data_IF_870688462017
#
_entry.id   IF_870688462017
#
_cell.length_a   1.000
_cell.length_b   1.000
_cell.length_c   1.000
_cell.angle_alpha   90.00
_cell.angle_beta   90.00
_cell.angle_gamma   90.00
#
_symmetry.space_group_name_H-M   'P 1'
#
loop_
_entity.id
_entity.type
_entity.pdbx_description
1 polymer ?
#
# COMPACT_ATOMS: atom_id res chain seq x y z
N UNK A 1 -3.27 0.19 45.91
CA UNK A 1 -3.53 0.94 44.19
C UNK A 1 -2.05 0.84 44.01
N UNK A 2 -1.85 0.54 42.79
CA UNK A 2 -0.34 -0.02 42.25
C UNK A 2 -0.82 1.02 40.77
N UNK A 3 0.69 1.93 40.77
CA UNK A 3 0.28 2.77 39.80
C UNK A 3 1.86 2.65 39.11
N UNK A 4 1.80 2.82 37.71
CA UNK A 4 3.13 2.93 37.00
C UNK A 4 3.16 4.34 35.68
N UNK A 5 4.10 4.79 36.15
CA UNK A 5 4.86 6.18 35.13
C UNK A 5 4.91 5.73 34.05
N UNK A 6 4.04 6.54 33.20
CA UNK A 6 4.10 6.06 31.57
C UNK A 6 4.59 7.31 31.07
N UNK A 7 5.47 6.97 30.20
CA UNK A 7 7.05 7.93 29.46
C UNK A 7 6.18 7.65 27.61
N UNK A 8 6.42 8.56 26.75
CA UNK A 8 6.59 9.10 25.65
C UNK A 8 6.91 7.59 25.15
N UNK A 9 8.17 6.98 25.61
CA UNK A 9 8.99 5.63 24.94
C UNK A 9 7.80 4.47 25.18
N UNK A 10 6.67 4.37 26.15
CA UNK A 10 5.61 3.01 26.58
C UNK A 10 4.65 3.56 25.69
N UNK A 11 4.39 4.84 24.68
CA UNK A 11 3.17 4.91 23.58
C UNK A 11 3.76 4.68 22.51
N UNK A 12 2.69 3.44 21.87
CA UNK A 12 2.63 3.58 20.43
C UNK A 12 1.73 4.23 19.82
N UNK A 13 1.80 4.12 18.50
CA UNK A 13 0.19 4.07 17.41
C UNK A 13 0.30 2.58 17.15
N UNK A 14 -1.19 2.01 17.14
CA UNK A 14 -1.33 0.68 16.80
C UNK A 14 -2.27 0.88 15.31
N UNK A 15 -2.07 -0.46 14.28
CA UNK A 15 -2.87 -0.45 13.79
C UNK A 15 -3.33 -1.39 13.65
N UNK A 16 -4.45 -2.05 12.66
CA UNK A 16 -4.96 -3.63 12.65
C UNK A 16 -3.94 -4.51 12.08
N UNK A 17 -3.83 -5.70 12.60
CA UNK A 17 -2.73 -6.88 12.17
C UNK A 17 -3.40 -7.45 11.19
N UNK A 18 -2.66 -7.57 10.00
CA UNK A 18 -3.12 -8.20 8.56
C UNK A 18 -1.73 -8.88 8.86
N UNK A 19 -1.73 -10.23 8.66
CA UNK A 19 -0.79 -11.12 8.01
C UNK A 19 -1.03 -11.62 7.27
N UNK A 20 0.47 -11.58 6.03
CA UNK A 20 0.36 -11.91 4.88
C UNK A 20 0.14 -13.86 4.53
N UNK A 21 -0.33 -13.88 4.58
CA UNK A 21 -1.07 -15.65 4.09
C UNK A 21 -0.87 -16.21 2.25
N UNK A 22 -0.03 -17.20 1.82
CA UNK A 22 -0.15 -17.77 0.83
C UNK A 22 -1.86 -18.25 0.18
N UNK A 23 -2.24 -17.54 -0.83
CA UNK A 23 -3.36 -17.78 -0.98
C UNK A 23 -5.09 -17.27 -1.26
N UNK A 24 -4.43 -16.28 -0.35
CA UNK A 24 -5.30 -15.02 0.18
C UNK A 24 -5.32 -13.87 -1.12
N UNK A 25 -6.15 -12.98 -0.75
CA UNK A 25 -6.40 -11.75 -1.79
C UNK A 25 -6.33 -10.75 -0.56
N UNK A 26 -5.96 -9.82 -1.26
CA UNK A 26 -5.64 -8.67 -0.91
C UNK A 26 -5.58 -7.41 -1.54
N UNK A 27 -6.63 -6.05 -1.17
CA UNK A 27 -7.23 -5.02 -1.74
C UNK A 27 -5.92 -4.15 -2.14
N UNK A 28 -6.65 -3.61 -3.02
CA UNK A 28 -5.45 -2.45 -3.65
C UNK A 28 -5.49 -0.99 -2.75
N UNK A 29 -4.50 -0.61 -2.39
CA UNK A 29 -4.63 1.07 -1.84
C UNK A 29 -5.45 1.93 -2.31
N UNK A 30 -6.68 2.64 -1.73
CA UNK A 30 -7.15 3.65 -2.23
C UNK A 30 -7.61 4.44 -1.37
N UNK A 31 -7.70 5.61 -1.58
CA UNK A 31 -8.45 6.76 -0.83
C UNK A 31 -9.38 6.99 -0.79
N UNK A 32 -10.63 6.76 -1.60
CA UNK A 32 -11.69 7.24 -2.10
C UNK A 32 -13.20 6.00 -1.64
N UNK A 33 -12.21 4.91 -1.11
CA UNK A 33 -13.56 4.37 -0.09
C UNK A 33 -14.69 4.97 0.64
N UNK A 34 -16.35 4.95 -0.19
CA UNK A 34 -16.74 5.40 0.59
C UNK A 34 -18.22 4.30 0.99
N UNK A 35 -19.44 4.83 1.00
CA UNK A 35 -20.38 4.07 0.98
C UNK A 35 -20.95 3.54 -0.33
N UNK A 36 -20.57 4.52 -1.31
CA UNK A 36 -21.32 4.74 -2.54
C UNK A 36 -19.79 3.42 -3.73
N UNK A 37 -18.56 3.66 -2.71
CA UNK A 37 -17.57 2.97 -3.60
C UNK A 37 -16.83 2.15 -2.93
N UNK A 38 -17.22 0.95 -1.74
CA UNK A 38 -16.77 -0.02 -1.32
C UNK A 38 -15.80 -0.66 -2.30
N UNK A 39 -14.90 -1.33 -1.17
CA UNK A 39 -13.66 -2.11 -1.27
C UNK A 39 -14.84 -3.52 -2.33
N UNK A 40 -14.15 -4.10 -3.23
CA UNK A 40 -14.89 -5.67 -4.11
C UNK A 40 -14.58 -6.42 -3.54
N UNK A 41 -13.78 -6.21 -2.73
CA UNK A 41 -13.27 -7.81 -1.65
C UNK A 41 -13.78 -7.74 -0.57
N UNK A 42 -13.67 -7.09 0.59
CA UNK A 42 -14.07 -6.92 1.46
C UNK A 42 -15.38 -6.45 2.28
N UNK A 43 -16.03 -5.38 0.86
CA UNK A 43 -17.24 -4.52 1.62
C UNK A 43 -16.75 -3.04 2.07
N UNK A 44 -15.70 -3.33 2.28
CA UNK A 44 -15.11 -2.17 2.85
C UNK A 44 -15.45 -0.82 2.53
N UNK A 45 -15.96 0.45 3.50
CA UNK A 45 -16.54 1.33 2.56
C UNK A 45 -15.20 2.60 3.39
N UNK A 46 -14.37 2.10 4.04
CA UNK A 46 -13.20 2.94 4.92
C UNK A 46 -11.77 2.57 4.51
N UNK A 47 -10.76 3.14 4.27
CA UNK A 47 -9.13 2.71 4.94
C UNK A 47 -9.06 1.44 6.06
N UNK A 48 -9.97 1.78 7.63
CA UNK A 48 -9.66 1.11 8.24
C UNK A 48 -9.84 -0.46 8.25
N UNK A 49 -11.33 -0.81 7.68
CA UNK A 49 -11.74 -2.34 7.37
C UNK A 49 -10.87 -2.95 6.38
N UNK A 50 -10.21 -2.01 5.41
CA UNK A 50 -9.88 -3.07 4.19
C UNK A 50 -8.50 -3.41 4.55
N UNK A 51 -7.88 -4.41 3.59
CA UNK A 51 -7.18 -5.60 3.94
C UNK A 51 -5.96 -5.25 2.37
N UNK A 52 -5.16 -4.12 2.35
CA UNK A 52 -4.42 -3.07 1.80
C UNK A 52 -3.34 -3.17 2.09
N UNK A 53 -2.95 -3.50 3.37
CA UNK A 53 -1.58 -4.00 3.67
C UNK A 53 -1.28 -5.07 4.42
N UNK A 54 -0.09 -5.57 4.55
CA UNK A 54 -0.13 -7.12 4.87
C UNK A 54 1.37 -6.83 6.05
N UNK A 55 1.39 -7.80 7.10
CA UNK A 55 2.95 -7.62 7.63
C UNK A 55 3.49 -9.43 7.35
N UNK A 56 4.84 -9.32 6.59
CA UNK A 56 5.16 -10.76 6.55
C UNK A 56 5.71 -10.92 7.77
N UNK A 57 6.45 -12.27 7.20
CA UNK A 57 6.92 -13.67 8.79
C UNK A 57 8.32 -12.82 8.81
N UNK A 58 8.84 -11.94 8.38
CA UNK A 58 10.14 -11.05 9.04
C UNK A 58 9.89 -9.59 9.94
N UNK A 59 8.15 -9.59 9.85
CA UNK A 59 8.28 -8.22 10.39
C UNK A 59 7.86 -6.76 9.56
N UNK A 60 8.13 -7.18 8.30
CA UNK A 60 8.47 -6.14 7.22
C UNK A 60 6.66 -5.78 6.85
N UNK A 61 6.32 -4.52 6.88
CA UNK A 61 4.63 -4.36 6.65
C UNK A 61 4.91 -3.55 4.73
N UNK A 62 3.94 -3.81 4.30
CA UNK A 62 4.07 -3.68 2.70
C UNK A 62 2.21 -2.90 2.70
N UNK A 63 2.80 -2.30 1.48
CA UNK A 63 0.88 -1.77 1.05
C UNK A 63 0.88 -2.41 -0.45
N UNK A 64 -0.04 -2.74 -1.20
CA UNK A 64 -0.77 -3.22 -2.11
C UNK A 64 -0.87 -2.09 -2.65
N UNK A 65 -0.24 -2.13 -3.78
CA UNK A 65 -0.20 -1.13 -4.91
C UNK A 65 -0.96 -1.54 -6.48
N UNK A 66 -0.87 -3.32 -6.24
CA UNK A 66 -1.76 -3.88 -7.42
C UNK A 66 -2.17 -5.25 -6.98
N UNK A 67 -2.80 -6.26 -7.06
CA UNK A 67 -3.47 -7.13 -6.98
C UNK A 67 -3.54 -8.07 -8.24
N UNK A 68 -3.34 -7.26 -9.14
CA UNK A 68 -4.22 -8.16 -10.48
C UNK A 68 -5.48 -8.22 -11.11
N UNK A 69 -5.76 -7.05 -10.35
CA UNK A 69 -7.30 -6.89 -10.81
C UNK A 69 -7.76 -6.40 -12.13
N UNK A 70 -8.84 -6.78 -12.72
CA UNK A 70 -9.57 -6.30 -14.39
C UNK A 70 -11.00 -5.97 -14.35
N UNK A 71 -11.32 -5.64 -14.64
CA UNK A 71 -12.74 -5.40 -15.00
C UNK A 71 -13.56 -6.41 -15.12
N UNK A 72 -12.87 -8.31 -15.66
CA UNK A 72 -13.46 -9.44 -15.57
C UNK A 72 -13.10 -10.27 -14.55
N UNK A 73 -11.94 -9.58 -13.97
CA UNK A 73 -11.66 -9.89 -11.77
C UNK A 73 -11.72 -8.96 -11.37
N UNK A 74 -12.08 -8.37 -10.92
CA UNK A 74 -12.84 -7.17 -9.98
C UNK A 74 -11.92 -7.59 -8.55
N UNK A 75 -12.16 -8.85 -8.01
CA UNK A 75 -11.45 -8.87 -6.48
C UNK A 75 -9.90 -9.18 -6.80
N UNK A 76 -9.06 -9.36 -7.84
CA UNK A 76 -7.94 -9.10 -7.97
C UNK A 76 -7.63 -10.71 -7.81
N UNK A 77 -6.13 -11.68 -7.76
CA UNK A 77 -5.23 -12.87 -7.78
C UNK A 77 -5.69 -12.84 -6.49
N UNK A 78 -5.11 -14.49 -6.41
CA UNK A 78 -4.70 -14.49 -4.76
C UNK A 78 -3.18 -14.56 -4.68
N UNK A 79 -2.46 -14.13 -3.63
CA UNK A 79 -1.48 -13.51 -3.65
C UNK A 79 -0.64 -15.38 -3.14
N UNK A 80 0.16 -15.49 -4.34
CA UNK A 80 1.39 -16.76 -4.16
C UNK A 80 2.79 -16.24 -3.40
N UNK A 81 3.40 -15.65 -3.60
CA UNK A 81 4.27 -14.68 -3.35
C UNK A 81 4.94 -14.34 -2.16
N UNK A 82 5.24 -14.03 -1.07
CA UNK A 82 5.73 -13.40 0.09
C UNK A 82 6.57 -12.31 -0.14
N UNK A 83 5.83 -10.79 0.17
CA UNK A 83 6.81 -9.92 -0.32
C UNK A 83 8.10 -10.21 1.03
N UNK A 84 8.96 -9.90 0.71
CA UNK A 84 10.15 -10.15 1.73
C UNK A 84 11.24 -9.04 1.35
N UNK A 85 11.38 -8.17 0.14
CA UNK A 85 12.38 -6.90 0.01
C UNK A 85 12.37 -5.63 0.38
N UNK A 86 13.38 -5.01 0.77
CA UNK A 86 13.73 -3.64 1.12
C UNK A 86 13.49 -2.73 0.25
N UNK A 87 13.20 -2.79 -1.05
CA UNK A 87 13.48 -1.89 -2.32
C UNK A 87 12.38 -0.33 -1.88
N UNK A 88 12.80 0.72 -2.33
CA UNK A 88 11.64 1.82 -2.37
C UNK A 88 10.91 1.81 -3.18
N UNK A 89 11.12 1.32 -4.16
CA UNK A 89 9.74 1.14 -5.78
C UNK A 89 9.07 0.14 -5.22
N UNK A 90 7.91 0.25 -5.53
CA UNK A 90 7.06 -0.77 -5.80
C UNK A 90 7.57 -2.31 -6.14
N UNK A 91 7.50 -2.88 -5.98
CA UNK A 91 8.45 -4.57 -6.70
C UNK A 91 7.57 -5.28 -6.76
N UNK A 92 7.19 -6.42 -7.23
CA UNK A 92 6.38 -8.14 -7.03
C UNK A 92 7.43 -8.77 -6.24
N UNK A 93 6.54 -9.73 -5.62
CA UNK A 93 7.39 -10.60 -4.92
C UNK A 93 7.22 -12.20 -5.46
N UNK A 94 8.03 -12.33 -5.51
CA UNK A 94 8.89 -13.78 -5.99
C UNK A 94 8.23 -13.98 -7.64
N UNK A 95 8.39 -15.51 -8.38
CA UNK A 95 8.29 -15.74 -9.17
C UNK A 95 6.99 -15.92 -9.56
N UNK A 96 5.59 -16.56 -9.21
CA UNK A 96 4.81 -17.06 -9.28
C UNK A 96 3.64 -16.10 -10.45
N UNK A 97 4.10 -15.02 -10.84
CA UNK A 97 3.44 -14.09 -11.83
C UNK A 97 1.86 -14.04 -11.22
N UNK A 98 1.83 -13.73 -9.93
CA UNK A 98 0.29 -13.59 -9.36
C UNK A 98 -0.02 -12.32 -9.62
N UNK A 99 1.03 -11.22 -9.90
CA UNK A 99 -0.13 -9.77 -10.54
C UNK A 99 0.29 -8.78 -9.20
N UNK A 100 0.34 -9.30 -8.35
CA UNK A 100 0.71 -8.55 -7.00
C UNK A 100 1.97 -7.57 -7.48
N UNK A 101 1.90 -6.10 -6.89
CA UNK A 101 2.48 -5.17 -6.75
C UNK A 101 2.42 -4.57 -5.28
N UNK A 102 4.04 -5.55 -4.29
CA UNK A 102 3.82 -4.46 -3.28
C UNK A 102 5.42 -3.41 -3.26
N UNK A 103 4.88 -2.47 -1.89
CA UNK A 103 5.23 -1.05 -1.65
C UNK A 103 5.83 -1.33 0.03
N UNK A 104 7.36 -1.63 -0.13
CA UNK A 104 7.81 -1.68 1.63
C UNK A 104 7.65 -0.30 2.17
N UNK A 105 7.14 -0.40 3.64
CA UNK A 105 6.58 0.74 3.98
C UNK A 105 8.18 0.59 5.49
N UNK A 106 7.65 -0.16 6.29
CA UNK A 106 9.35 -0.41 7.14
C UNK A 106 8.95 -1.70 7.63
N UNK A 107 10.48 -1.87 8.87
CA UNK A 107 9.96 -2.76 9.68
C UNK A 107 9.77 -2.29 10.97
N UNK A 108 8.95 -3.40 11.41
CA UNK A 108 8.58 -3.18 12.95
C UNK A 108 9.72 -3.82 14.05
N UNK A 109 10.13 -2.28 14.71
CA UNK A 109 11.73 -2.54 15.67
C UNK A 109 11.13 -3.70 16.85
N UNK A 110 12.53 -4.46 16.59
CA UNK A 110 12.59 -6.00 17.46
C UNK A 110 12.21 -5.05 19.09
N UNK A 111 12.44 -3.95 19.70
CA UNK A 111 11.94 -3.49 20.80
C UNK A 111 10.16 -3.23 20.84
N UNK A 112 9.66 -2.79 19.84
CA UNK A 112 8.39 -2.63 19.76
C UNK A 112 7.77 -4.39 19.74
N UNK A 113 8.29 -5.31 18.65
CA UNK A 113 8.04 -6.54 18.99
C UNK A 113 7.75 -6.88 20.24
N UNK A 114 9.04 -6.71 20.96
CA UNK A 114 9.21 -7.42 22.68
C UNK A 114 7.82 -7.20 23.25
N UNK A 115 7.82 -5.73 23.01
CA UNK A 115 6.60 -4.66 24.21
C UNK A 115 5.10 -4.90 24.02
N UNK A 116 5.19 -4.95 22.54
CA UNK A 116 3.90 -4.58 22.29
C UNK A 116 2.81 -5.60 21.08
N UNK A 117 4.00 -6.63 20.86
CA UNK A 117 3.17 -7.52 19.26
C UNK A 117 2.46 -8.04 20.09
N UNK A 118 1.06 -8.20 19.40
CA UNK A 118 -0.22 -8.67 19.74
C UNK A 118 -0.51 -9.28 18.12
N UNK A 119 -1.51 -10.45 18.51
CA UNK A 119 -2.33 -11.10 17.31
C UNK A 119 -3.39 -10.77 16.65
N UNK A 120 -3.86 -9.09 17.42
CA UNK A 120 -4.94 -7.79 16.23
C UNK A 120 -4.25 -6.66 16.16
N UNK A 121 -3.02 -6.23 16.33
CA UNK A 121 -2.28 -5.30 16.05
C UNK A 121 -1.10 -5.35 15.90
N UNK A 122 -0.67 -4.54 15.16
CA UNK A 122 0.81 -3.88 15.26
C UNK A 122 1.20 -2.35 15.32
N UNK A 123 2.58 -2.47 15.80
CA UNK A 123 3.05 -0.82 15.96
C UNK A 123 3.22 -0.11 15.10
N UNK A 124 2.99 0.82 14.88
CA UNK A 124 3.60 1.98 13.25
C UNK A 124 4.50 2.89 13.96
N UNK A 125 5.50 3.71 13.08
CA UNK A 125 6.20 4.76 13.68
C UNK A 125 5.33 5.46 14.00
N UNK A 126 5.54 6.38 15.27
CA UNK A 126 4.92 7.55 15.92
C UNK A 126 4.78 9.04 15.23
N UNK A 127 5.91 8.70 14.92
CA UNK A 127 6.32 10.69 14.03
C UNK A 127 7.27 9.69 12.15
N UNK A 128 6.20 9.37 11.78
CA UNK A 128 6.17 9.24 10.10
C UNK A 128 6.71 10.33 9.17
N UNK A 129 6.55 11.57 9.36
CA UNK A 129 6.76 12.77 8.35
C UNK A 129 8.25 13.41 9.34
N UNK A 130 7.68 13.05 10.43
CA UNK A 130 9.32 13.93 10.90
C UNK A 130 10.60 13.05 11.74
N UNK A 131 10.14 11.33 11.16
CA UNK A 131 11.05 10.33 11.91
C UNK A 131 12.46 11.05 10.93
N UNK A 132 13.75 10.61 12.41
CA UNK A 132 14.95 10.57 11.87
C UNK A 132 15.73 8.96 11.41
N UNK A 133 14.68 8.18 11.76
CA UNK A 133 15.53 6.87 11.16
C UNK A 133 15.61 6.60 9.85
N UNK A 134 16.54 6.39 9.61
CA UNK A 134 16.89 6.00 8.32
C UNK A 134 16.01 4.98 7.12
N UNK A 135 15.86 3.88 7.56
CA UNK A 135 14.39 3.40 7.16
C UNK A 135 13.04 3.75 6.67
N UNK A 136 12.66 4.64 7.80
CA UNK A 136 11.54 5.41 7.49
C UNK A 136 11.66 6.69 6.61
N UNK A 137 13.09 7.56 6.99
CA UNK A 137 12.82 8.27 5.59
C UNK A 137 13.57 8.06 4.59
N UNK A 138 14.26 7.10 4.34
CA UNK A 138 14.45 6.57 2.47
C UNK A 138 13.44 6.04 2.33
N UNK A 139 12.61 5.59 3.13
CA UNK A 139 10.71 5.21 2.29
C UNK A 139 9.76 6.60 1.95
N UNK A 140 10.03 7.46 3.03
CA UNK A 140 9.32 8.73 2.92
C UNK A 140 9.66 9.51 1.55
N UNK A 141 11.38 10.08 1.89
CA UNK A 141 11.96 10.70 0.85
C UNK A 141 12.17 9.62 -0.68
N UNK A 142 12.02 8.23 -0.64
CA UNK A 142 11.53 8.12 -2.42
C UNK A 142 11.00 8.80 -3.13
N UNK A 143 9.68 9.35 -2.69
CA UNK A 143 8.90 10.40 -3.19
C UNK A 143 8.52 11.72 -3.61
N UNK A 144 9.95 12.21 -2.37
CA UNK A 144 9.39 13.33 -2.25
C UNK A 144 11.38 14.03 -2.09
N UNK A 145 11.76 13.65 -2.53
CA UNK A 145 13.40 14.02 -3.20
C UNK A 145 13.57 14.84 -4.27
N UNK A 146 14.57 15.52 -4.25
CA UNK A 146 14.55 16.50 -5.12
C UNK A 146 14.87 15.71 -6.92
N UNK A 147 15.14 14.67 -6.81
CA UNK A 147 15.41 13.53 -7.97
C UNK A 147 13.99 12.83 -7.96
N UNK A 148 13.38 12.13 -7.22
CA UNK A 148 12.10 11.79 -7.41
C UNK A 148 10.79 12.41 -7.20
N UNK A 149 10.65 13.76 -6.88
CA UNK A 149 9.77 14.56 -6.49
C UNK A 149 8.27 14.35 -7.37
N UNK A 150 7.63 14.00 -6.78
CA UNK A 150 6.17 13.79 -7.79
C UNK A 150 6.43 13.01 -9.30
N UNK A 151 7.17 11.88 -8.91
CA UNK A 151 7.40 10.76 -9.67
C UNK A 151 5.99 9.86 -9.80
N UNK A 152 5.36 9.46 -10.55
CA UNK A 152 4.29 8.40 -10.45
C UNK A 152 4.88 7.57 -10.31
N UNK A 153 4.45 6.11 -9.50
CA UNK A 153 5.36 4.74 -9.59
C UNK A 153 4.72 3.82 -10.33
N UNK A 154 3.27 3.82 -10.05
CA UNK A 154 2.52 2.70 -10.99
C UNK A 154 0.96 3.68 -11.80
N UNK A 155 0.65 3.23 -12.63
CA UNK A 155 -0.76 3.87 -12.96
C UNK A 155 -1.63 2.42 -13.31
N UNK A 156 -2.65 2.50 -12.09
CA UNK A 156 -3.90 1.02 -12.08
C UNK A 156 -4.64 1.60 -13.55
N UNK A 157 -5.08 0.48 -14.25
CA UNK A 157 -6.30 0.93 -15.48
C UNK A 157 -7.17 0.11 -14.81
N UNK A 158 -8.28 0.70 -14.50
CA UNK A 158 -9.58 0.44 -13.98
C UNK A 158 -10.65 0.03 -15.32
N UNK A 159 -10.77 0.54 -16.21
CA UNK A 159 -11.30 -0.14 -17.46
C UNK A 159 -10.47 0.23 -18.68
N UNK A 160 -9.66 -0.95 -19.30
CA UNK A 160 -9.12 -0.93 -20.61
C UNK A 160 -9.33 -0.56 -21.95
N UNK A 161 -10.96 -0.42 -21.55
CA UNK A 161 -11.83 -0.12 -22.80
C UNK A 161 -11.74 -1.24 -23.93
N UNK A 162 -12.27 -0.76 -25.27
CA UNK A 162 -12.00 -1.64 -26.70
C UNK A 162 -11.86 -1.21 -27.87
N UNK A 163 -11.51 -2.16 -28.72
CA UNK A 163 -11.45 -1.02 -29.99
C UNK A 163 -10.00 -0.83 -30.07
N UNK A 164 -8.84 -1.00 -29.52
CA UNK A 164 -7.76 -0.35 -29.82
C UNK A 164 -6.76 -1.53 -30.78
N UNK A 165 -5.83 -0.67 -31.22
CA UNK A 165 -5.06 -1.77 -32.44
C UNK A 165 -4.10 -2.57 -31.39
N UNK A 166 -4.07 -3.38 -31.35
CA UNK A 166 -2.56 -4.45 -30.81
C UNK A 166 -1.12 -4.23 -31.27
N UNK A 167 -0.77 -3.70 -30.60
CA UNK A 167 0.70 -3.46 -30.74
C UNK A 167 1.85 -1.91 -30.65
N UNK A 168 0.32 -0.75 -30.91
CA UNK A 168 0.54 0.17 -30.99
C UNK A 168 1.00 1.17 -29.79
N UNK A 169 1.64 1.82 -29.20
CA UNK A 169 2.01 2.60 -27.93
C UNK A 169 1.08 3.87 -28.43
N UNK A 170 0.42 4.34 -27.28
CA UNK A 170 -0.25 5.88 -27.50
C UNK A 170 0.63 6.52 -26.59
N UNK A 171 0.89 8.32 -26.77
CA UNK A 171 1.41 8.75 -26.25
C UNK A 171 0.10 9.20 -25.29
N UNK A 172 0.49 9.05 -23.89
CA UNK A 172 -1.33 10.46 -23.34
C UNK A 172 -0.61 11.19 -22.82
N UNK A 173 -0.86 12.41 -22.98
CA UNK A 173 -0.91 13.82 -22.50
C UNK A 173 -1.35 13.49 -20.56
N UNK A 174 -0.08 13.63 -19.41
CA UNK A 174 -0.31 13.70 -18.27
C UNK A 174 -0.84 15.58 -18.16
N UNK A 175 -1.79 15.57 -17.96
CA UNK A 175 -2.18 16.98 -17.43
C UNK A 175 -2.51 16.89 -15.60
N UNK A 176 -0.98 17.58 -15.09
CA UNK A 176 -1.51 17.68 -13.75
C UNK A 176 -1.96 19.28 -13.70
N UNK A 177 -2.96 19.19 -12.92
CA UNK A 177 -3.52 20.23 -12.48
C UNK A 177 -3.25 20.55 -11.07
N UNK A 178 -2.58 21.65 -10.70
CA UNK A 178 -2.06 21.97 -9.34
C UNK A 178 -2.68 22.11 -8.30
N UNK A 179 -4.12 21.04 -8.19
CA UNK A 179 -4.61 21.33 -6.99
C UNK A 179 -4.17 20.12 -6.08
N UNK A 180 -4.26 20.11 -4.26
CA UNK A 180 -3.54 19.47 -3.49
C UNK A 180 -4.04 17.92 -3.74
N UNK A 181 -5.59 17.77 -4.36
CA UNK A 181 -5.36 15.90 -4.87
C UNK A 181 -4.99 16.13 -6.34
N UNK A 182 -4.39 15.12 -6.83
CA UNK A 182 -3.91 14.64 -7.86
C UNK A 182 -5.56 14.03 -8.14
N UNK A 183 -6.50 14.33 -9.00
CA UNK A 183 -7.46 13.84 -9.69
C UNK A 183 -6.86 13.58 -11.17
N UNK A 184 -7.05 12.46 -11.67
CA UNK A 184 -6.81 12.11 -12.94
C UNK A 184 -7.95 12.26 -13.76
N UNK A 185 -8.02 13.92 -14.79
CA UNK A 185 -9.46 13.10 -15.30
C UNK A 185 -9.41 12.35 -16.23
N UNK A 186 -10.43 11.32 -15.93
CA UNK A 186 -10.39 10.42 -17.24
C UNK A 186 -11.04 11.42 -18.39
N UNK A 187 -9.71 10.88 -19.26
CA UNK A 187 -10.75 12.04 -21.06
C UNK A 187 -11.21 10.69 -21.25
N UNK A 188 -12.72 10.88 -21.53
CA UNK A 188 -13.42 9.74 -22.26
C UNK A 188 -12.66 10.57 -23.52
N UNK A 189 -12.22 9.73 -24.40
CA UNK A 189 -11.72 10.00 -25.97
C UNK A 189 -13.67 8.88 -26.15
N UNK A 190 -14.36 9.80 -27.04
CA UNK A 190 -15.71 9.31 -27.64
C UNK A 190 -15.06 9.11 -29.35
#
# INVERSE_FOLDING_TARGET
MFGKKISSANIRRIIRRVDWVAGSRYEIYRDDYSVENPSPLTQANRLYDANYYVLNSDFKVYVCIDNGSTGSNPLGNVSQDEPTFTDLEPSKAGNSGDGYLWKYLFTVSPSDIIKFDSTEFITVPNSWGSSQDSQIRSVRENGDSSVNQNQIKHVYIENAGSGYANGLSQEVDIIAVSYTHLTLPTKRIV
#
